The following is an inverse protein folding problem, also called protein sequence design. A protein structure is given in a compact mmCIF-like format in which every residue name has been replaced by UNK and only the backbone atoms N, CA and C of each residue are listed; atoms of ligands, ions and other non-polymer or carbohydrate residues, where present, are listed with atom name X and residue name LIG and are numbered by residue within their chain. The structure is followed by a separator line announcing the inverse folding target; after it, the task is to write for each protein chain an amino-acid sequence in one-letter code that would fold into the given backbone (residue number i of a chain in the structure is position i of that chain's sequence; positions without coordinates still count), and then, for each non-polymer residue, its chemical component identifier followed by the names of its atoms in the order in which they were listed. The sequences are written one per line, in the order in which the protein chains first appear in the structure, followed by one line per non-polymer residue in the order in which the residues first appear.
data_IF_426174779320
#
_entry.id   IF_426174779320
#
_cell.length_a   1.000
_cell.length_b   1.000
_cell.length_c   1.000
_cell.angle_alpha   90.00
_cell.angle_beta   90.00
_cell.angle_gamma   90.00
#
_symmetry.space_group_name_H-M   'P 1'
#
loop_
_entity.id
_entity.type
_entity.pdbx_description
1 polymer ?
#
# COMPACT_ATOMS: atom_id res chain seq x y z
N UNK A 1 -1.71 33.01 9.42
CA UNK A 1 -3.32 32.98 8.98
C UNK A 1 -3.59 31.94 8.10
N UNK A 2 -2.84 31.28 6.67
CA UNK A 2 -2.50 30.67 5.59
C UNK A 2 -3.32 29.12 6.00
N UNK A 3 -2.97 28.26 7.33
CA UNK A 3 -3.76 27.24 7.88
C UNK A 3 -4.63 27.55 8.16
N UNK A 4 -5.31 28.48 8.70
CA UNK A 4 -6.82 28.20 9.24
C UNK A 4 -7.51 28.50 8.36
N UNK A 5 -7.39 28.93 6.59
CA UNK A 5 -8.53 29.31 5.82
C UNK A 5 -8.23 27.61 5.28
N UNK A 6 -7.19 26.73 5.56
CA UNK A 6 -7.28 25.45 4.94
C UNK A 6 -7.74 24.77 5.45
N UNK A 7 -8.04 24.88 7.12
CA UNK A 7 -9.15 24.26 7.74
C UNK A 7 -10.55 24.11 7.48
N UNK A 8 -10.45 25.57 7.27
CA UNK A 8 -12.21 25.60 6.92
C UNK A 8 -12.50 25.11 5.86
N UNK A 9 -11.68 25.09 4.82
CA UNK A 9 -11.78 24.13 3.24
C UNK A 9 -11.91 23.11 3.52
N UNK A 10 -11.07 22.34 4.11
CA UNK A 10 -11.29 20.79 4.37
C UNK A 10 -12.98 20.13 5.24
N UNK A 11 -13.11 21.46 5.79
CA UNK A 11 -14.46 20.88 6.41
C UNK A 11 -15.42 20.88 5.50
N UNK A 12 -15.92 21.81 4.24
CA UNK A 12 -16.46 22.06 3.58
C UNK A 12 -16.61 21.10 2.37
N UNK A 13 -15.17 20.21 2.64
CA UNK A 13 -15.19 19.55 1.14
C UNK A 13 -15.39 18.36 1.81
N UNK A 14 -15.38 18.15 3.08
CA UNK A 14 -15.16 16.78 4.10
C UNK A 14 -16.78 16.68 3.29
N UNK A 15 -17.81 17.86 4.32
CA UNK A 15 -19.26 17.80 4.36
C UNK A 15 -19.98 17.05 2.71
N UNK A 16 -19.16 18.00 2.01
CA UNK A 16 -19.74 17.80 0.31
C UNK A 16 -19.48 16.54 -0.48
N UNK A 17 -18.28 15.81 0.43
CA UNK A 17 -17.50 14.46 -0.67
C UNK A 17 -18.99 13.42 0.85
N UNK A 18 -18.76 13.65 1.84
CA UNK A 18 -20.15 12.88 1.99
C UNK A 18 -21.49 12.70 1.77
N UNK A 19 -21.77 13.32 0.53
CA UNK A 19 -22.73 13.49 -0.11
C UNK A 19 -22.94 11.77 -1.08
N UNK A 20 -21.75 11.50 -1.27
CA UNK A 20 -21.82 10.27 -2.12
C UNK A 20 -21.23 8.73 -1.39
N UNK A 21 -22.28 8.03 -1.44
CA UNK A 21 -22.29 7.04 -0.41
C UNK A 21 -20.75 6.21 -0.48
N UNK A 22 -20.42 6.02 -1.60
CA UNK A 22 -19.07 5.24 -2.13
C UNK A 22 -17.81 5.88 -1.80
N UNK A 23 -18.33 7.04 -1.86
CA UNK A 23 -16.95 8.09 -1.73
C UNK A 23 -16.18 8.46 -0.24
N UNK A 24 -17.24 8.61 0.60
CA UNK A 24 -17.53 8.83 1.57
C UNK A 24 -17.18 7.69 2.45
N UNK A 25 -17.06 6.68 2.36
CA UNK A 25 -16.65 4.98 3.06
C UNK A 25 -15.38 5.35 2.41
N UNK A 26 -14.74 5.38 1.19
CA UNK A 26 -13.22 5.52 1.22
C UNK A 26 -12.62 6.50 1.91
N UNK A 27 -12.92 7.80 1.48
CA UNK A 27 -12.07 9.07 2.44
C UNK A 27 -12.28 8.69 4.48
N UNK A 28 -13.47 8.29 4.22
CA UNK A 28 -13.56 7.67 6.06
C UNK A 28 -12.49 6.75 6.33
N UNK A 29 -11.84 5.50 5.72
CA UNK A 29 -11.45 4.44 5.41
C UNK A 29 -9.71 5.09 5.58
N UNK A 30 -9.69 5.72 4.87
CA UNK A 30 -8.23 6.50 4.29
C UNK A 30 -7.84 7.86 5.39
N UNK A 31 -8.93 8.13 5.85
CA UNK A 31 -8.80 9.25 6.90
C UNK A 31 -8.44 8.72 8.16
N UNK A 32 -8.92 7.96 8.68
CA UNK A 32 -8.71 6.77 9.94
C UNK A 32 -7.44 6.28 9.78
N UNK A 33 -7.25 5.55 8.89
CA UNK A 33 -5.74 5.45 8.24
C UNK A 33 -4.94 6.41 8.48
N UNK A 34 -4.71 7.23 7.86
CA UNK A 34 -3.75 8.55 8.15
C UNK A 34 -4.21 8.94 9.43
N UNK A 35 -5.08 8.66 10.06
CA UNK A 35 -4.89 9.36 11.78
C UNK A 35 -4.44 8.16 12.74
N UNK A 36 -3.66 7.26 12.20
CA UNK A 36 -3.32 5.58 12.78
C UNK A 36 -4.85 5.57 13.76
N UNK A 37 -6.03 5.59 12.99
CA UNK A 37 -7.10 4.78 14.23
C UNK A 37 -7.31 5.89 15.44
N UNK A 38 -7.26 7.46 15.28
CA UNK A 38 -7.92 8.36 15.93
C UNK A 38 -9.47 8.29 15.68
N UNK A 39 -10.29 8.45 16.95
CA UNK A 39 -11.20 8.60 16.91
C UNK A 39 -12.07 10.16 16.55
N UNK A 40 -11.21 10.77 16.24
CA UNK A 40 -11.17 12.13 16.07
C UNK A 40 -11.15 11.98 14.38
N UNK A 41 -10.58 11.45 13.73
CA UNK A 41 -11.24 10.58 12.19
C UNK A 41 -12.11 10.79 11.70
N UNK A 42 -13.28 10.06 12.15
CA UNK A 42 -14.50 10.45 12.40
C UNK A 42 -15.49 11.54 12.08
N UNK A 43 -14.95 12.62 12.51
CA UNK A 43 -15.19 13.74 12.85
C UNK A 43 -14.58 15.21 12.03
N UNK A 44 -13.00 14.70 11.74
CA UNK A 44 -12.42 16.13 11.31
C UNK A 44 -11.29 15.12 10.40
N UNK A 45 -10.99 16.11 9.18
CA UNK A 45 -9.71 15.42 8.32
C UNK A 45 -8.49 15.21 8.94
N UNK A 46 -7.63 14.46 8.58
CA UNK A 46 -6.55 14.70 9.07
C UNK A 46 -5.26 15.89 8.13
N UNK A 47 -4.39 16.58 9.05
CA UNK A 47 -4.02 17.92 9.08
C UNK A 47 -2.96 16.92 7.26
N UNK A 48 -2.42 17.70 6.59
CA UNK A 48 -2.42 17.40 5.34
C UNK A 48 -0.66 16.72 5.38
N UNK A 49 0.08 17.18 6.47
CA UNK A 49 1.32 16.70 6.85
C UNK A 49 1.37 15.27 6.85
N UNK A 50 0.22 14.56 8.08
CA UNK A 50 -0.40 13.72 8.19
C UNK A 50 -0.37 12.48 7.04
N UNK A 51 -1.11 13.13 6.14
CA UNK A 51 -1.38 11.92 4.52
C UNK A 51 -0.07 12.64 3.83
N UNK A 52 0.97 13.20 3.49
CA UNK A 52 2.01 13.33 3.45
C UNK A 52 2.72 11.95 3.74
N UNK A 53 3.07 11.90 5.07
CA UNK A 53 3.67 10.89 5.79
C UNK A 53 3.47 9.37 5.80
N UNK A 54 2.13 9.44 5.99
CA UNK A 54 1.29 7.91 5.75
C UNK A 54 0.76 7.32 4.63
N UNK A 55 0.94 8.27 3.19
CA UNK A 55 0.45 7.69 2.03
C UNK A 55 1.64 8.39 0.66
N UNK A 56 2.02 9.84 0.87
CA UNK A 56 2.81 10.48 0.14
C UNK A 56 4.52 9.83 0.16
N UNK A 57 4.99 9.43 1.69
CA UNK A 57 6.27 8.51 1.66
C UNK A 57 6.20 7.50 0.90
N UNK A 58 5.44 6.19 0.94
CA UNK A 58 5.00 5.09 0.79
C UNK A 58 4.58 5.29 -1.56
N UNK A 59 4.24 6.28 -1.90
CA UNK A 59 3.86 6.60 -3.20
C UNK A 59 5.03 6.97 -3.95
N UNK A 60 6.00 8.10 -3.04
CA UNK A 60 7.13 8.16 -3.58
C UNK A 60 7.71 7.20 -4.33
N UNK A 61 8.15 6.09 -3.17
CA UNK A 61 8.86 5.02 -2.70
C UNK A 61 8.55 4.16 -4.40
N UNK A 62 7.22 4.20 -4.52
CA UNK A 62 6.47 3.22 -5.41
C UNK A 62 7.09 4.05 -7.14
N UNK A 63 6.59 5.44 -7.45
CA UNK A 63 7.24 6.09 -8.25
C UNK A 63 8.34 6.06 -8.71
N UNK A 64 9.63 6.07 -7.73
CA UNK A 64 10.90 5.87 -8.14
C UNK A 64 11.24 4.13 -8.27
N UNK A 65 10.47 3.61 -7.57
CA UNK A 65 10.36 2.07 -8.26
C UNK A 65 9.91 1.89 -9.58
N UNK A 66 8.87 2.54 -10.10
CA UNK A 66 8.61 2.26 -11.30
C UNK A 66 9.20 3.03 -12.24
N UNK A 67 9.72 4.47 -12.18
CA UNK A 67 10.50 5.33 -12.69
C UNK A 67 12.16 4.34 -12.99
N UNK A 68 12.21 4.20 -12.49
CA UNK A 68 13.25 3.16 -12.56
C UNK A 68 13.29 2.00 -13.26
N UNK A 69 12.13 1.18 -13.33
CA UNK A 69 11.63 0.02 -13.92
C UNK A 69 11.72 0.28 -15.37
N UNK A 70 10.97 1.84 -15.80
CA UNK A 70 10.59 2.27 -16.95
C UNK A 70 11.92 3.40 -17.73
N UNK A 71 13.01 3.24 -17.00
CA UNK A 71 14.37 4.06 -17.24
C UNK A 71 14.92 3.66 -18.81
N UNK A 72 14.71 2.27 -19.21
CA UNK A 72 15.41 1.89 -19.83
C UNK A 72 14.08 1.88 -21.20
N UNK A 73 12.70 2.18 -21.12
CA UNK A 73 11.26 2.40 -22.01
C UNK A 73 11.44 4.01 -22.33
N UNK A 74 11.71 4.95 -21.37
CA UNK A 74 11.87 5.79 -21.77
C UNK A 74 13.48 6.91 -22.16
N UNK A 75 14.08 6.08 -22.14
CA UNK A 75 15.32 6.22 -22.82
C UNK A 75 15.07 6.99 -24.38
N UNK A 76 15.28 8.40 -24.66
CA UNK A 76 14.85 9.11 -25.66
C UNK A 76 15.24 8.48 -27.71
N UNK A 77 13.87 8.34 -27.67
CA UNK A 77 13.88 7.72 -29.79
C UNK A 77 14.57 8.87 -29.91
N UNK A 78 16.14 9.20 -30.05
CA UNK A 78 16.64 9.98 -31.21
C UNK A 78 18.09 8.69 -31.53
N UNK A 79 17.99 8.38 -33.03
CA UNK A 79 18.87 7.90 -33.91
C UNK A 79 20.41 7.16 -33.26
N UNK A 80 20.75 6.10 -33.75
CA UNK A 80 21.47 5.67 -34.20
C UNK A 80 21.86 4.54 -34.55
N UNK A 81 22.06 3.71 -35.04
CA UNK A 81 23.06 2.70 -36.22
C UNK A 81 24.18 3.16 -35.34
N UNK A 82 24.82 1.81 -34.70
CA UNK A 82 26.01 1.87 -34.84
C UNK A 82 26.51 0.31 -34.40
N UNK A 83 26.67 -0.73 -35.29
CA UNK A 83 27.78 -1.44 -35.90
C UNK A 83 29.39 -1.26 -34.65
N UNK A 84 30.05 -1.72 -34.07
CA UNK A 84 31.05 -2.15 -33.78
C UNK A 84 31.52 -3.40 -32.82
N UNK A 85 32.01 -4.64 -33.37
CA UNK A 85 32.80 -5.16 -32.68
C UNK A 85 34.26 -5.01 -31.61
N UNK A 86 34.98 -5.84 -30.77
CA UNK A 86 36.36 -6.08 -30.53
C UNK A 86 36.05 -6.19 -29.26
N UNK A 87 35.60 -6.96 -28.45
CA UNK A 87 35.97 -7.41 -27.41
C UNK A 87 35.10 -8.92 -26.86
N UNK A 88 34.92 -9.85 -27.38
CA UNK A 88 34.18 -10.99 -27.85
C UNK A 88 34.20 -12.23 -26.79
N UNK A 89 34.85 -12.06 -25.43
CA UNK A 89 34.70 -13.27 -24.41
C UNK A 89 34.79 -12.46 -22.90
N UNK A 90 34.51 -11.43 -23.03
CA UNK A 90 33.66 -10.63 -21.44
C UNK A 90 32.24 -10.28 -21.85
N UNK A 91 32.17 -10.45 -22.81
CA UNK A 91 30.14 -10.16 -23.14
C UNK A 91 29.23 -11.09 -22.77
N UNK A 92 29.97 -12.26 -22.94
CA UNK A 92 29.32 -13.40 -22.55
C UNK A 92 28.51 -14.06 -21.45
N UNK A 93 29.33 -13.62 -20.78
CA UNK A 93 28.79 -13.31 -19.09
C UNK A 93 28.26 -12.33 -18.71
N UNK A 94 28.22 -11.17 -19.23
CA UNK A 94 27.26 -9.88 -18.54
C UNK A 94 25.85 -10.22 -20.00
N UNK A 95 26.03 -10.69 -20.93
CA UNK A 95 25.10 -10.69 -22.27
C UNK A 95 24.60 -12.48 -21.71
N UNK A 96 25.10 -13.24 -20.34
CA UNK A 96 24.56 -14.59 -19.61
C UNK A 96 23.25 -13.86 -18.72
N UNK A 97 23.68 -13.25 -18.06
CA UNK A 97 23.14 -12.31 -16.92
C UNK A 97 22.12 -11.40 -17.60
N UNK A 98 22.26 -10.34 -18.75
CA UNK A 98 21.41 -9.88 -19.76
C UNK A 98 20.38 -10.48 -20.35
N UNK A 99 20.91 -11.55 -21.21
CA UNK A 99 19.91 -12.53 -21.80
C UNK A 99 18.80 -13.13 -20.89
N UNK A 100 18.71 -13.39 -19.26
CA UNK A 100 17.89 -13.95 -18.84
C UNK A 100 16.92 -12.62 -18.33
N UNK A 101 17.33 -11.67 -18.21
CA UNK A 101 16.59 -10.22 -18.61
C UNK A 101 15.74 -9.92 -20.02
N UNK A 102 16.80 -10.03 -21.05
CA UNK A 102 16.16 -10.08 -22.52
C UNK A 102 15.20 -11.58 -23.05
N UNK A 103 15.25 -12.41 -22.13
CA UNK A 103 14.18 -13.31 -22.75
C UNK A 103 12.54 -12.98 -23.04
N UNK A 104 11.97 -13.18 -23.34
CA UNK A 104 10.65 -12.69 -23.66
C UNK A 104 9.64 -12.60 -22.72
N UNK A 105 10.12 -11.97 -21.24
CA UNK A 105 9.44 -12.05 -20.60
C UNK A 105 8.57 -10.63 -21.00
N UNK A 106 7.45 -11.02 -21.07
CA UNK A 106 6.60 -10.15 -22.05
C UNK A 106 5.88 -9.14 -20.97
N UNK A 107 5.84 -8.76 -19.38
CA UNK A 107 5.25 -8.36 -18.68
C UNK A 107 5.64 -6.64 -18.08
N UNK A 108 6.78 -6.52 -18.67
CA UNK A 108 7.04 -5.07 -18.46
C UNK A 108 6.39 -3.82 -18.95
N UNK A 109 5.55 -4.38 -20.54
CA UNK A 109 4.58 -3.42 -20.75
C UNK A 109 3.19 -3.81 -20.44
N UNK A 110 2.98 -4.42 -19.84
CA UNK A 110 1.67 -4.74 -19.25
C UNK A 110 1.83 -5.51 -17.87
N UNK A 111 1.83 -3.97 -16.61
CA UNK A 111 1.39 -4.62 -15.03
C UNK A 111 0.03 -4.66 -14.78
N UNK A 112 -0.77 -4.17 -15.80
CA UNK A 112 -2.06 -4.79 -15.28
C UNK A 112 -2.47 -5.87 -15.56
N UNK A 113 -1.47 -7.05 -16.05
CA UNK A 113 -1.84 -8.27 -16.08
C UNK A 113 -1.34 -8.87 -14.75
N UNK A 114 -0.42 -8.59 -14.19
CA UNK A 114 0.16 -8.85 -12.80
C UNK A 114 -0.56 -8.24 -11.89
N UNK A 115 -1.15 -6.84 -12.18
CA UNK A 115 -2.23 -6.57 -10.89
C UNK A 115 -3.39 -7.55 -10.78
N UNK A 116 -3.96 -7.84 -11.69
CA UNK A 116 -5.05 -8.53 -12.05
C UNK A 116 -4.87 -10.10 -12.02
N UNK A 117 -3.56 -10.40 -12.13
CA UNK A 117 -3.63 -12.51 -11.45
C UNK A 117 -3.02 -11.87 -9.66
N UNK A 118 -2.67 -10.80 -9.16
CA UNK A 118 -1.71 -10.98 -8.27
C UNK A 118 -2.87 -10.41 -7.22
N UNK A 119 -3.27 -9.04 -7.03
CA UNK A 119 -3.99 -8.50 -6.24
C UNK A 119 -5.47 -9.19 -5.84
N UNK A 120 -6.23 -9.84 -6.81
CA UNK A 120 -7.48 -10.88 -6.16
C UNK A 120 -7.24 -11.83 -4.93
N UNK A 121 -6.17 -12.40 -5.57
CA UNK A 121 -4.95 -13.29 -4.10
C UNK A 121 -5.08 -12.70 -3.14
N UNK A 122 -4.39 -11.74 -2.96
CA UNK A 122 -4.16 -10.73 -2.09
C UNK A 122 -5.12 -10.05 -1.02
N UNK A 123 -5.94 -9.80 -1.93
CA UNK A 123 -7.88 -9.49 -1.40
C UNK A 123 -8.02 -10.49 -0.68
N UNK A 124 -8.32 -11.81 -0.95
CA UNK A 124 -8.64 -12.55 -0.59
C UNK A 124 -8.17 -13.03 0.55
N UNK A 125 -6.65 -13.37 0.40
CA UNK A 125 -5.98 -13.43 2.04
C UNK A 125 -6.01 -12.38 2.62
N UNK A 126 -6.01 -10.80 2.93
CA UNK A 126 -6.29 -9.93 3.64
C UNK A 126 -7.94 -10.19 4.22
N UNK A 127 -8.75 -10.16 3.44
CA UNK A 127 -10.23 -10.19 3.74
C UNK A 127 -10.27 -12.08 4.44
N UNK A 128 -9.69 -12.48 4.29
CA UNK A 128 -9.40 -14.34 5.42
C UNK A 128 -8.60 -14.14 6.56
N UNK A 129 -7.78 -13.35 6.85
CA UNK A 129 -7.02 -12.87 7.69
C UNK A 129 -7.96 -12.10 8.47
N UNK A 130 -8.46 -10.79 8.13
CA UNK A 130 -9.31 -10.09 8.91
C UNK A 130 -10.79 -10.91 9.55
N UNK A 131 -11.20 -12.31 8.60
CA UNK A 131 -12.49 -12.82 9.49
C UNK A 131 -11.50 -13.00 10.15
N UNK A 132 -10.74 -13.82 10.08
CA UNK A 132 -10.21 -14.48 11.71
C UNK A 132 -9.92 -14.05 12.75
N UNK A 133 -9.39 -12.55 12.84
CA UNK A 133 -9.35 -11.81 13.44
C UNK A 133 -10.46 -11.13 14.18
N UNK A 134 -11.58 -11.36 13.71
CA UNK A 134 -13.19 -11.06 14.04
C UNK A 134 -13.58 -11.83 14.69
N UNK A 135 -12.98 -13.32 14.21
CA UNK A 135 -13.67 -14.96 15.06
C UNK A 135 -13.42 -15.13 16.01
N UNK A 136 -12.15 -14.45 16.78
CA UNK A 136 -11.18 -14.01 17.93
C UNK A 136 -11.92 -14.38 19.08
N UNK A 137 -11.86 -14.32 19.92
CA UNK A 137 -12.52 -14.40 21.19
C UNK A 137 -12.80 -12.49 21.82
N UNK A 138 -14.14 -12.18 22.31
CA UNK A 138 -13.92 -10.43 22.99
C UNK A 138 -12.75 -10.34 23.97
N UNK A 139 -12.05 -11.21 24.91
CA UNK A 139 -10.81 -11.31 25.48
C UNK A 139 -9.57 -11.11 24.59
N UNK A 140 -9.38 -11.95 23.69
CA UNK A 140 -7.96 -11.46 22.92
C UNK A 140 -8.11 -10.22 22.23
N UNK A 141 -9.77 -9.68 21.53
CA UNK A 141 -9.78 -8.71 21.30
C UNK A 141 -9.66 -7.41 22.37
N UNK A 142 -9.60 -7.53 23.61
CA UNK A 142 -9.60 -6.47 24.32
C UNK A 142 -8.32 -6.53 25.07
N UNK A 143 -7.55 -8.13 25.42
CA UNK A 143 -5.74 -7.87 25.26
C UNK A 143 -5.76 -7.08 24.04
N UNK A 144 -5.57 -7.25 22.92
CA UNK A 144 -4.95 -6.52 21.61
C UNK A 144 -5.23 -4.67 21.78
N UNK A 145 -6.72 -4.73 22.36
CA UNK A 145 -6.77 -3.20 22.99
C UNK A 145 -6.19 -2.55 24.16
N UNK A 146 -5.59 -3.67 24.88
CA UNK A 146 -5.08 -3.13 26.26
C UNK A 146 -3.52 -2.83 25.88
N UNK A 147 -2.93 -4.13 25.57
CA UNK A 147 -1.23 -3.78 24.85
C UNK A 147 -1.24 -2.34 24.15
N UNK A 148 -2.10 -2.31 22.76
CA UNK A 148 -1.65 -0.98 22.20
C UNK A 148 -2.09 -0.26 23.16
N UNK A 149 -2.88 0.11 24.53
CA UNK A 149 -3.13 0.97 24.88
C UNK A 149 -1.92 0.88 25.82
N UNK A 150 -0.95 0.38 26.02
CA UNK A 150 0.57 0.46 27.10
C UNK A 150 1.15 0.74 26.35
N UNK A 151 1.43 0.37 24.85
CA UNK A 151 2.32 0.76 23.83
C UNK A 151 1.76 2.70 23.63
N UNK A 152 0.48 3.06 24.00
CA UNK A 152 0.42 4.56 23.73
C UNK A 152 0.57 4.82 25.05
N UNK A 153 0.77 4.85 25.96
CA UNK A 153 0.84 4.91 27.51
C UNK A 153 2.27 5.21 28.04
N UNK A 154 3.36 4.21 26.70
CA UNK A 154 5.04 4.31 27.13
C UNK A 154 5.26 6.16 26.37
N UNK A 155 4.43 6.92 25.49
CA UNK A 155 4.67 8.06 25.62
C UNK A 155 5.60 8.01 23.79
N UNK A 156 5.53 7.39 23.31
CA UNK A 156 5.64 6.94 21.55
C UNK A 156 4.72 7.95 20.77
N UNK A 157 3.25 6.98 21.16
CA UNK A 157 2.38 7.67 20.08
C UNK A 157 1.31 7.77 20.85
N UNK A 158 0.30 8.86 20.43
CA UNK A 158 -0.97 9.05 20.54
C UNK A 158 -2.45 9.04 19.98
N UNK A 159 -3.35 7.81 20.41
CA UNK A 159 -4.33 7.70 19.97
C UNK A 159 -5.06 6.65 19.07
N UNK A 160 -5.79 5.64 19.63
CA UNK A 160 -6.68 5.13 18.76
C UNK A 160 -6.67 3.64 18.36
N UNK A 161 -6.54 2.97 19.54
CA UNK A 161 -6.60 1.55 19.51
C UNK A 161 -7.42 0.19 18.87
N UNK A 162 -8.26 0.07 19.25
CA UNK A 162 -9.13 -0.64 17.69
C UNK A 162 -9.62 -0.12 16.89
N UNK A 163 -9.83 1.47 16.74
CA UNK A 163 -10.07 1.72 15.33
C UNK A 163 -8.72 1.74 14.65
N UNK A 164 -7.71 1.86 15.00
CA UNK A 164 -6.20 1.60 14.68
C UNK A 164 -5.74 0.10 13.54
N UNK A 165 -6.33 -0.73 14.45
CA UNK A 165 -6.22 -1.97 13.97
C UNK A 165 -7.43 -2.67 12.64
N UNK A 166 -8.48 -1.87 13.39
CA UNK A 166 -9.29 -2.40 11.71
C UNK A 166 -9.10 -0.93 10.11
N UNK A 167 -8.16 0.10 10.88
CA UNK A 167 -8.06 0.82 9.69
C UNK A 167 -6.91 0.63 8.88
N UNK A 168 -5.82 0.18 9.70
CA UNK A 168 -4.71 -0.31 9.45
C UNK A 168 -4.43 -2.04 8.84
N UNK A 169 -5.77 -2.38 8.29
CA UNK A 169 -6.51 -3.77 7.54
C UNK A 169 -6.77 -3.42 6.39
N UNK A 170 -8.03 -2.51 6.87
CA UNK A 170 -8.99 -1.94 5.84
C UNK A 170 -8.41 -1.36 4.72
N UNK A 171 -7.29 -0.19 5.24
CA UNK A 171 -6.40 0.50 4.36
C UNK A 171 -5.95 -0.39 2.86
N UNK A 172 -4.96 -1.12 3.16
CA UNK A 172 -4.24 -2.25 2.63
C UNK A 172 -5.37 -2.66 1.29
N UNK A 173 -6.71 -3.67 1.67
CA UNK A 173 -7.09 -3.73 0.87
C UNK A 173 -8.06 -2.70 0.19
N UNK A 174 -8.45 -1.62 1.04
CA UNK A 174 -8.77 -0.46 -0.28
C UNK A 174 -7.50 -0.18 -1.68
N UNK A 175 -7.09 -0.41 -1.33
CA UNK A 175 -5.74 0.37 -2.24
C UNK A 175 -5.90 -0.92 -2.98
N UNK A 176 -5.63 -2.27 -2.88
CA UNK A 176 -5.51 -3.22 -3.29
C UNK A 176 -7.03 -3.12 -4.57
N UNK A 177 -8.06 -3.28 -3.99
CA UNK A 177 -9.18 -2.84 -4.55
C UNK A 177 -9.43 -2.26 -5.69
N UNK A 178 -8.55 -0.50 -5.30
CA UNK A 178 -9.16 0.86 -6.49
C UNK A 178 -8.22 0.04 -7.27
N UNK A 179 -7.16 -0.76 -7.04
CA UNK A 179 -5.49 -0.69 -7.90
C UNK A 179 -5.85 -1.73 -9.19
N UNK A 180 -7.19 -2.35 -9.25
CA UNK A 180 -7.68 -3.06 -10.44
C UNK A 180 -8.22 -2.36 -11.17
N UNK A 181 -8.76 -1.16 -11.23
CA UNK A 181 -9.52 -0.21 -11.99
C UNK A 181 -8.43 0.41 -12.54
N UNK A 182 -7.33 0.82 -12.45
CA UNK A 182 -6.43 1.28 -13.67
C UNK A 182 -5.86 0.06 -14.08
N UNK A 183 -5.65 -0.91 -13.88
CA UNK A 183 -5.24 -2.09 -14.54
C UNK A 183 -6.09 -2.83 -15.12
N UNK A 184 -7.27 -2.30 -15.40
CA UNK A 184 -8.49 -3.02 -15.88
C UNK A 184 -8.56 -2.29 -17.49
N UNK A 185 -8.16 -0.20 -17.06
CA UNK A 185 -8.45 0.39 -18.19
C UNK A 185 -6.38 0.34 -19.08
N UNK A 186 -5.75 -0.11 -18.45
CA UNK A 186 -4.56 -0.46 -19.05
C UNK A 186 -4.47 -1.84 -20.26
N UNK A 187 -5.36 -2.82 -19.38
CA UNK A 187 -5.91 -3.96 -20.67
C UNK A 187 -6.47 -3.50 -21.57
N UNK A 188 -7.29 -2.43 -21.79
CA UNK A 188 -8.19 -2.25 -22.71
C UNK A 188 -7.24 -0.95 -23.56
N UNK A 189 -6.05 -0.51 -22.79
CA UNK A 189 -5.70 0.48 -23.92
C UNK A 189 -3.98 0.35 -23.74
N UNK A 190 -3.32 -1.05 -23.86
CA UNK A 190 -1.93 -1.85 -23.37
C UNK A 190 -1.14 -0.83 -24.02
N UNK A 191 -0.88 -0.02 -24.70
CA UNK A 191 -0.24 0.93 -25.48
C UNK A 191 0.10 2.65 -25.02
N UNK A 192 -0.68 2.70 -24.58
CA UNK A 192 -0.65 4.36 -23.36
C UNK A 192 0.39 4.32 -22.28
N UNK A 193 1.62 4.66 -22.62
CA UNK A 193 2.67 5.29 -21.65
C UNK A 193 1.86 5.56 -20.05
N UNK A 194 1.22 6.70 -20.40
CA UNK A 194 0.68 7.20 -19.09
C UNK A 194 -0.30 6.23 -18.37
N UNK A 195 -0.62 4.78 -18.49
CA UNK A 195 -1.58 3.90 -18.32
C UNK A 195 -0.27 2.64 -17.93
N UNK A 196 0.73 2.60 -18.50
CA UNK A 196 1.91 1.56 -18.44
C UNK A 196 2.22 2.17 -16.98
N UNK A 197 2.82 3.38 -16.87
CA UNK A 197 3.36 4.16 -15.34
C UNK A 197 2.70 4.09 -14.56
N UNK A 198 1.17 4.62 -14.52
CA UNK A 198 0.37 4.71 -13.50
C UNK A 198 0.26 3.15 -13.02
N UNK A 199 0.34 2.11 -13.81
CA UNK A 199 -0.20 0.63 -13.49
C UNK A 199 1.55 0.19 -12.73
N UNK A 200 2.38 0.80 -13.16
CA UNK A 200 3.17 0.13 -12.54
C UNK A 200 3.60 0.73 -10.89
N UNK A 201 3.42 2.29 -10.78
CA UNK A 201 3.15 2.80 -9.49
C UNK A 201 2.21 2.08 -8.71
N UNK A 202 0.91 2.18 -9.05
CA UNK A 202 -0.06 1.39 -8.53
C UNK A 202 0.61 -0.25 -8.22
N UNK A 203 0.88 -1.12 -8.71
CA UNK A 203 1.32 -1.79 -8.49
C UNK A 203 2.42 -2.11 -7.13
N UNK A 204 3.36 -1.24 -7.16
CA UNK A 204 4.42 -1.28 -6.66
C UNK A 204 3.80 -0.89 -4.87
N UNK A 205 3.07 0.37 -5.34
CA UNK A 205 1.95 1.04 -4.12
C UNK A 205 1.30 -0.14 -3.29
N UNK A 206 0.65 -0.97 -4.00
CA UNK A 206 -0.49 -1.72 -3.69
C UNK A 206 0.90 -3.01 -2.84
N UNK A 207 1.99 -3.35 -3.06
CA UNK A 207 3.08 -4.29 -2.65
C UNK A 207 3.83 -3.75 -1.74
N UNK A 208 3.85 -2.39 -1.21
CA UNK A 208 4.55 -1.57 -0.05
C UNK A 208 3.21 -1.78 0.96
N UNK A 209 2.44 -1.12 0.94
CA UNK A 209 1.31 -1.41 1.84
C UNK A 209 0.66 -3.10 2.07
N UNK A 210 0.93 -4.00 1.37
CA UNK A 210 0.78 -5.30 1.58
C UNK A 210 1.63 -6.06 2.50
N UNK A 211 3.23 -5.03 2.33
CA UNK A 211 4.12 -5.15 3.79
C UNK A 211 3.70 -4.81 4.92
N UNK A 212 3.30 -3.49 4.77
CA UNK A 212 2.93 -2.78 5.89
C UNK A 212 1.34 -3.85 6.51
N UNK A 213 0.62 -4.27 5.72
CA UNK A 213 -0.44 -5.26 6.45
C UNK A 213 0.39 -6.52 7.07
N UNK A 214 0.99 -6.76 6.67
CA UNK A 214 1.78 -8.33 6.67
C UNK A 214 2.69 -7.82 8.40
N UNK A 215 3.65 -6.60 8.53
CA UNK A 215 4.03 -6.45 9.39
C UNK A 215 3.17 -5.63 10.60
N UNK A 216 2.01 -5.34 10.78
CA UNK A 216 1.01 -5.42 11.69
C UNK A 216 0.64 -6.83 11.88
N UNK A 217 -0.17 -7.85 10.66
CA UNK A 217 -0.50 -9.18 10.86
C UNK A 217 1.09 -9.67 11.91
N UNK A 218 1.96 -9.97 11.74
CA UNK A 218 3.37 -10.48 12.19
C UNK A 218 3.11 -9.62 14.01
N UNK A 219 3.35 -8.03 13.93
CA UNK A 219 2.96 -8.05 15.06
C UNK A 219 2.27 -8.43 16.27
N UNK A 220 1.23 -9.07 15.60
CA UNK A 220 -0.35 -9.40 16.12
C UNK A 220 0.08 -10.87 16.64
N UNK A 221 0.62 -11.52 15.96
CA UNK A 221 0.60 -13.06 16.05
C UNK A 221 1.65 -13.14 17.52
N UNK A 222 2.98 -12.55 17.19
CA UNK A 222 4.01 -12.78 17.85
C UNK A 222 3.24 -12.62 19.16
N UNK A 223 2.88 -11.25 20.00
CA UNK A 223 2.38 -11.30 20.70
C UNK A 223 1.43 -12.21 21.67
N UNK A 224 0.24 -13.05 20.88
CA UNK A 224 -0.40 -14.02 21.03
C UNK A 224 0.31 -15.36 21.61
N UNK A 225 1.46 -15.38 20.32
CA UNK A 225 2.33 -16.49 20.68
C UNK A 225 2.92 -16.30 22.21
N UNK A 226 3.54 -15.35 22.57
CA UNK A 226 4.68 -15.10 23.84
C UNK A 226 3.54 -15.33 24.89
N UNK A 227 2.19 -14.63 24.73
CA UNK A 227 0.97 -15.04 26.16
C UNK A 227 1.16 -16.37 26.23
N UNK A 228 0.52 -17.00 25.01
CA UNK A 228 0.16 -18.52 25.24
C UNK A 228 1.39 -19.49 26.01
N UNK A 229 2.94 -19.27 25.63
CA UNK A 229 3.55 -19.55 26.63
C UNK A 229 3.91 -19.07 27.79
N UNK A 230 3.76 -17.67 28.26
CA UNK A 230 3.69 -17.63 29.40
C UNK A 230 2.54 -18.23 30.36
N UNK A 231 1.77 -18.98 29.96
CA UNK A 231 0.87 -19.06 30.86
C UNK A 231 0.89 -20.91 30.68
N UNK A 232 1.68 -21.65 29.97
CA UNK A 232 1.97 -22.57 29.99
C UNK A 232 3.51 -22.63 31.42
N UNK A 233 4.04 -21.79 31.43
CA UNK A 233 5.39 -21.85 32.31
C UNK A 233 4.59 -21.39 33.68
N UNK A 234 3.02 -21.14 33.73
CA UNK A 234 2.81 -20.68 35.66
C UNK A 234 1.52 -21.66 35.73
N UNK A 235 1.87 -22.94 34.75
CA UNK A 235 1.12 -24.21 34.81
C UNK A 235 1.88 -25.55 35.54
#
# INVERSE_FOLDING_TARGET
MFMRTLECLNEVIYKALGYIPIVSTVIKIVNSYVFEGDVRAMDRFAPWWLWFKAIGLPLIVAVLIAASLLHDSFSFPHHAEYKFDLNGSLLDVKNCFELQLKSPIAPLDAPGQLILSVFPNLLGFGIGVYALIFALSPKSLQFLQEHLAEQFNAKKRKQGSALMLNSSMAYPLLVIAISIVPAVFQQMNGKNALLIFSGWTVFWYGFVVVVELLGVLFSLGEHDAIDKLSLEERN
#
